data_IF_798362248381
#
_entry.id   IF_798362248381
#
_cell.length_a   1.000
_cell.length_b   1.000
_cell.length_c   1.000
_cell.angle_alpha   90.00
_cell.angle_beta   90.00
_cell.angle_gamma   90.00
#
_symmetry.space_group_name_H-M   'P 1'
#
loop_
_entity.id
_entity.type
_entity.pdbx_description
1 polymer ?
#
# COMPACT_ATOMS: atom_id res chain seq x y z
N UNK A 1 -8.99 -10.71 13.19
CA UNK A 1 -7.98 -10.08 12.63
C UNK A 1 -7.59 -10.35 11.08
N UNK A 2 -8.87 -10.45 10.52
CA UNK A 2 -9.17 -10.19 9.03
C UNK A 2 -8.54 -9.22 8.37
N UNK A 3 -7.80 -9.94 6.94
CA UNK A 3 -7.39 -8.84 5.99
C UNK A 3 -8.28 -7.59 5.59
N UNK A 4 -9.43 -7.28 5.82
CA UNK A 4 -10.04 -6.39 5.16
C UNK A 4 -9.57 -4.84 5.37
N UNK A 5 -9.03 -4.46 6.43
CA UNK A 5 -8.81 -3.35 7.17
C UNK A 5 -7.57 -2.79 6.38
N UNK A 6 -6.21 -3.68 6.11
CA UNK A 6 -4.88 -3.56 5.30
C UNK A 6 -5.25 -3.36 3.99
N UNK A 7 -6.35 -4.07 3.38
CA UNK A 7 -6.45 -3.95 1.73
C UNK A 7 -6.66 -2.43 1.51
N UNK A 8 -7.72 -1.63 2.50
CA UNK A 8 -8.22 -0.05 1.66
C UNK A 8 -7.40 0.85 2.26
N UNK A 9 -6.24 0.70 2.79
CA UNK A 9 -5.79 1.71 3.86
C UNK A 9 -4.63 2.91 2.32
N UNK A 10 -4.20 2.18 1.62
CA UNK A 10 -3.49 2.89 0.86
C UNK A 10 -3.92 3.97 0.25
N UNK A 11 -4.85 4.58 0.17
CA UNK A 11 -5.28 6.11 -0.48
C UNK A 11 -4.84 6.67 0.60
N UNK A 12 -4.85 6.43 1.92
CA UNK A 12 -4.39 7.60 2.97
C UNK A 12 -2.87 8.15 3.00
N UNK A 13 -2.03 6.60 2.55
CA UNK A 13 -0.45 7.27 2.62
C UNK A 13 -0.28 7.98 0.95
N UNK A 14 -1.08 7.76 0.09
CA UNK A 14 -0.96 8.30 -1.06
C UNK A 14 -1.30 9.74 -1.23
N UNK A 15 -2.85 9.93 -0.52
CA UNK A 15 -2.68 11.58 -0.23
C UNK A 15 -2.25 12.23 0.72
N UNK A 16 -1.51 11.47 1.85
CA UNK A 16 -0.45 12.29 2.59
C UNK A 16 0.37 12.46 1.72
N UNK A 17 1.25 11.43 1.00
CA UNK A 17 2.35 11.72 -0.18
C UNK A 17 1.82 12.69 -1.01
N UNK A 18 0.85 12.75 -1.82
CA UNK A 18 0.65 13.85 -2.58
C UNK A 18 0.63 15.27 -2.16
N UNK A 19 0.36 15.65 -0.64
CA UNK A 19 -0.30 16.75 -0.16
C UNK A 19 1.36 17.05 0.46
N UNK A 20 2.25 16.14 0.20
CA UNK A 20 3.56 16.53 1.64
C UNK A 20 3.41 16.90 2.45
N UNK A 21 2.41 15.95 3.17
CA UNK A 21 2.19 16.01 4.39
C UNK A 21 3.35 15.67 5.73
N UNK A 22 3.93 15.94 6.01
CA UNK A 22 5.18 15.96 7.02
C UNK A 22 5.79 14.81 8.26
N UNK A 23 4.57 14.52 8.58
CA UNK A 23 4.17 13.73 9.84
C UNK A 23 3.50 12.75 9.53
N UNK A 24 4.60 11.54 9.78
CA UNK A 24 4.25 9.87 8.80
C UNK A 24 3.73 9.28 10.57
N UNK A 25 3.99 10.14 11.71
CA UNK A 25 3.44 9.53 12.57
C UNK A 25 1.51 9.57 12.69
N UNK A 26 0.97 10.46 12.01
CA UNK A 26 -0.25 10.85 12.18
C UNK A 26 -0.99 10.48 10.83
N UNK A 27 -0.08 9.80 9.50
CA UNK A 27 -0.57 9.36 8.70
C UNK A 27 -0.86 7.91 9.07
N UNK A 28 -0.01 7.58 9.59
CA UNK A 28 -0.30 5.88 10.31
C UNK A 28 -1.00 5.62 11.28
N UNK A 29 -1.06 6.88 11.90
CA UNK A 29 -2.43 6.47 12.96
C UNK A 29 -3.76 6.90 12.34
N UNK A 30 -4.23 7.63 11.41
CA UNK A 30 -4.97 7.27 10.53
C UNK A 30 -5.60 6.35 9.79
N UNK A 31 -4.44 5.83 8.91
CA UNK A 31 -4.40 4.75 8.80
C UNK A 31 -4.54 3.42 9.17
N UNK A 32 -4.21 3.15 10.47
CA UNK A 32 -4.59 2.29 11.38
C UNK A 32 -5.90 2.48 11.90
N UNK A 33 -6.37 3.39 12.29
CA UNK A 33 -7.40 4.15 12.59
C UNK A 33 -8.92 3.40 11.75
N UNK A 34 -8.43 3.66 10.57
CA UNK A 34 -9.23 3.72 9.46
C UNK A 34 -9.47 1.72 9.39
N UNK A 35 -8.06 1.07 9.53
CA UNK A 35 -8.59 -0.10 10.06
C UNK A 35 -9.45 -0.63 10.54
N UNK A 36 -8.82 -0.21 12.35
CA UNK A 36 -9.64 -0.67 13.19
C UNK A 36 -11.18 -0.48 13.27
N UNK A 37 -11.50 0.48 12.80
CA UNK A 37 -13.12 1.14 12.54
C UNK A 37 -13.59 -0.34 12.48
N UNK A 38 -13.41 -1.21 12.23
CA UNK A 38 -13.94 -2.38 11.22
C UNK A 38 -13.18 -4.08 12.06
N UNK A 39 -11.69 -3.73 12.33
CA UNK A 39 -10.81 -4.90 12.76
C UNK A 39 -10.35 -4.62 13.64
N UNK A 40 -11.16 -4.71 15.15
CA UNK A 40 -10.77 -4.44 16.75
C UNK A 40 -9.43 -5.13 16.56
N UNK A 41 -8.90 -6.28 16.48
CA UNK A 41 -7.87 -7.44 16.61
C UNK A 41 -6.77 -6.52 16.31
N UNK A 42 -5.74 -6.32 17.32
CA UNK A 42 -4.33 -5.52 17.24
C UNK A 42 -3.73 -6.21 15.75
N UNK A 43 -3.48 -7.20 15.48
CA UNK A 43 -2.86 -7.68 14.26
C UNK A 43 -3.73 -7.88 13.36
N UNK A 44 -5.21 -7.18 13.19
CA UNK A 44 -5.97 -6.33 11.84
C UNK A 44 -5.48 -5.01 11.59
N UNK A 45 -5.06 -4.05 12.48
CA UNK A 45 -4.91 -2.66 12.50
C UNK A 45 -3.17 -2.20 12.50
N UNK A 46 -2.06 -3.27 13.38
CA UNK A 46 -0.79 -3.12 13.57
C UNK A 46 -0.09 -3.03 12.28
N UNK A 47 -0.57 -4.32 11.11
CA UNK A 47 0.08 -3.99 9.97
C UNK A 47 0.02 -3.47 8.93
N UNK A 48 -1.13 -2.37 9.15
CA UNK A 48 -1.21 -1.08 8.56
C UNK A 48 -0.02 -0.05 8.46
N UNK A 49 0.86 -0.06 9.95
CA UNK A 49 1.29 1.20 9.92
C UNK A 49 2.64 0.88 8.77
N UNK A 50 3.47 -0.29 8.98
CA UNK A 50 4.78 -0.44 7.85
C UNK A 50 4.01 -0.25 6.92
N UNK A 51 3.02 -0.78 6.26
CA UNK A 51 2.59 -0.87 5.02
C UNK A 51 2.43 0.74 4.58
N UNK A 52 1.46 1.43 5.66
CA UNK A 52 1.70 2.63 5.35
C UNK A 52 3.00 3.82 5.03
N UNK A 53 3.96 3.51 6.06
CA UNK A 53 5.39 4.20 5.84
C UNK A 53 5.86 3.64 4.14
N UNK A 54 5.53 2.83 4.09
CA UNK A 54 6.65 1.87 2.83
C UNK A 54 5.61 2.45 1.75
N UNK A 55 4.58 2.84 1.15
CA UNK A 55 3.49 3.61 0.26
C UNK A 55 4.35 4.93 0.41
N UNK A 56 3.73 5.39 0.99
CA UNK A 56 4.26 7.47 1.50
C UNK A 56 5.98 7.22 1.06
N UNK A 57 6.89 6.40 1.40
CA UNK A 57 8.23 6.53 1.06
C UNK A 57 8.43 5.85 -0.51
N UNK A 58 7.58 5.23 -0.97
CA UNK A 58 7.81 4.66 -2.28
C UNK A 58 7.28 5.39 -3.14
N UNK A 59 6.19 6.78 -3.09
CA UNK A 59 5.96 7.69 -4.35
C UNK A 59 7.27 8.10 -4.69
N UNK A 60 6.99 8.24 -5.98
CA UNK A 60 8.04 9.36 -5.82
C UNK A 60 9.86 8.76 -6.20
N UNK A 61 9.75 7.29 -5.87
CA UNK A 61 11.16 6.61 -5.94
C UNK A 61 10.87 5.67 -7.04
N UNK A 62 12.28 5.89 -7.97
CA UNK A 62 12.65 4.63 -8.93
C UNK A 62 12.16 3.05 -7.85
N UNK A 63 12.02 1.91 -8.78
CA UNK A 63 12.74 0.55 -8.16
C UNK A 63 13.82 0.28 -7.91
N UNK A 64 15.19 0.44 -8.23
CA UNK A 64 16.12 0.73 -7.69
C UNK A 64 16.26 1.44 -6.84
N UNK A 65 15.98 2.85 -6.57
CA UNK A 65 16.12 3.20 -5.20
C UNK A 65 15.50 2.47 -3.98
N UNK A 66 13.85 2.26 -4.00
CA UNK A 66 13.54 1.63 -3.14
C UNK A 66 14.12 0.09 -2.91
N UNK A 67 14.44 -0.20 -3.66
CA UNK A 67 15.29 -1.58 -3.26
C UNK A 67 16.94 -1.66 -2.48
N UNK A 68 17.22 -0.46 -2.66
CA UNK A 68 18.43 0.02 -1.56
C UNK A 68 18.16 0.75 -0.55
N UNK A 69 16.65 0.68 -0.22
CA UNK A 69 16.14 0.84 1.08
C UNK A 69 14.80 0.92 1.30
N UNK A 70 14.35 -0.48 0.85
CA UNK A 70 13.33 -0.50 1.61
C UNK A 70 13.32 -1.46 2.78
N UNK A 71 14.85 -1.99 2.91
CA UNK A 71 14.56 -2.72 4.74
C UNK A 71 14.74 -1.32 5.60
N UNK A 72 15.24 -0.24 5.51
CA UNK A 72 15.28 0.73 6.44
C UNK A 72 13.96 1.03 6.32
N UNK A 73 13.18 1.19 5.44
CA UNK A 73 11.67 1.62 5.30
C UNK A 73 10.84 0.78 6.44
N UNK A 74 10.79 -0.97 6.21
CA UNK A 74 10.14 -1.48 6.45
C UNK A 74 10.72 -1.40 8.34
N UNK A 75 11.62 -1.00 8.91
CA UNK A 75 12.27 -0.85 10.13
C UNK A 75 12.12 0.24 10.64
N UNK A 76 11.94 1.50 9.78
CA UNK A 76 11.23 2.73 10.03
C UNK A 76 9.72 2.34 10.68
N UNK A 77 8.66 1.63 9.75
CA UNK A 77 7.15 1.43 9.81
C UNK A 77 7.15 0.23 11.33
N UNK A 78 8.09 -0.40 11.21
CA UNK A 78 7.71 -1.21 12.86
C UNK A 78 8.65 -0.48 13.74
N UNK A 79 9.40 0.78 13.95
CA UNK A 79 9.62 1.06 15.38
C UNK A 79 8.93 2.31 15.63
N UNK A 80 7.92 2.82 14.53
CA UNK A 80 6.96 3.74 14.35
C UNK A 80 5.71 3.01 15.11
N UNK A 81 5.65 1.52 14.91
CA UNK A 81 4.14 1.09 15.01
C UNK A 81 4.81 0.86 16.88
N UNK A 82 5.77 0.52 17.13
CA UNK A 82 6.33 0.04 18.49
C UNK A 82 6.49 1.67 19.39
N UNK A 83 6.48 2.67 18.82
CA UNK A 83 6.41 3.89 19.21
C UNK A 83 4.71 4.57 19.53
N UNK A 84 3.92 4.18 18.75
CA UNK A 84 2.83 4.88 18.58
C UNK A 84 1.52 3.80 19.82
N UNK A 85 2.02 2.63 19.80
CA UNK A 85 1.88 1.35 21.08
C UNK A 85 2.12 1.35 21.65
N UNK A 86 3.36 1.73 22.31
CA UNK A 86 4.17 1.77 23.35
C UNK A 86 3.49 1.45 24.64
N UNK A 87 4.08 0.14 25.22
CA UNK A 87 3.25 -0.67 26.69
C UNK A 87 1.75 -1.47 25.88
N UNK A 88 1.57 -1.29 25.31
CA UNK A 88 0.47 -2.17 24.40
C UNK A 88 0.49 -2.75 23.22
N UNK A 89 0.07 -4.08 23.34
CA UNK A 89 0.01 -5.32 22.38
C UNK A 89 1.76 -5.79 21.74
N UNK A 90 2.10 -5.81 23.42
CA UNK A 90 3.21 -6.40 22.94
C UNK A 90 3.58 -7.59 22.36
N UNK A 91 2.74 -9.03 22.74
CA UNK A 91 2.91 -9.74 22.32
C UNK A 91 2.56 -9.47 20.07
N UNK A 92 1.45 -9.26 20.28
CA UNK A 92 1.29 -8.98 19.05
C UNK A 92 2.33 -8.11 17.88
N UNK A 93 2.88 -7.31 18.46
CA UNK A 93 4.08 -6.44 18.18
C UNK A 93 4.84 -7.01 18.10
N UNK A 94 5.58 -8.06 18.75
CA UNK A 94 6.62 -8.88 18.44
C UNK A 94 6.64 -9.86 17.50
N UNK A 95 5.12 -10.30 16.98
CA UNK A 95 4.90 -11.64 16.34
C UNK A 95 5.01 -10.69 15.02
N UNK A 96 4.63 -9.67 14.83
CA UNK A 96 4.17 -9.07 13.59
C UNK A 96 5.82 -8.97 13.23
N UNK A 97 6.74 -8.32 13.40
CA UNK A 97 7.92 -7.72 13.58
C UNK A 97 8.50 -8.98 13.26
N UNK A 98 8.63 -9.98 14.15
CA UNK A 98 9.46 -11.46 13.42
C UNK A 98 8.65 -11.70 12.27
N UNK A 99 7.43 -11.78 11.68
CA UNK A 99 7.20 -12.30 10.89
C UNK A 99 7.55 -11.22 9.38
N UNK A 100 7.42 -10.02 10.02
CA UNK A 100 8.05 -9.10 8.90
C UNK A 100 9.68 -9.61 8.71
N UNK A 101 10.42 -10.04 9.28
CA UNK A 101 11.73 -9.57 9.40
C UNK A 101 11.33 -11.46 9.07
N UNK A 102 10.83 -12.59 8.72
CA UNK A 102 10.86 -13.57 8.04
C UNK A 102 10.47 -13.39 6.44
N UNK A 103 9.99 -12.33 6.36
CA UNK A 103 9.09 -12.01 4.89
C UNK A 103 10.62 -11.36 4.05
N UNK A 104 11.08 -10.43 5.02
CA UNK A 104 12.30 -9.90 4.62
C UNK A 104 13.56 -10.74 3.85
N UNK A 105 13.61 -12.05 4.84
CA UNK A 105 14.67 -12.90 4.62
C UNK A 105 14.67 -13.59 3.57
N UNK A 106 13.44 -14.21 3.81
CA UNK A 106 13.17 -15.18 2.32
C UNK A 106 12.96 -14.12 1.20
N UNK A 107 12.73 -13.23 0.85
CA UNK A 107 12.54 -12.11 -0.42
C UNK A 107 14.23 -12.05 -0.38
N UNK A 108 14.94 -11.93 0.35
CA UNK A 108 16.64 -12.24 0.08
C UNK A 108 17.39 -13.33 -0.17
N UNK A 109 16.22 -14.26 -0.13
CA UNK A 109 17.25 -15.63 0.43
C UNK A 109 17.09 -16.54 -0.92
N UNK A 110 17.08 -18.13 -1.38
CA UNK A 110 16.98 -18.56 -2.36
C UNK A 110 16.22 -19.66 -1.85
N UNK A 111 14.93 -19.02 -1.41
CA UNK A 111 13.50 -19.77 -1.37
C UNK A 111 12.83 -19.61 -2.21
N UNK A 112 12.19 -20.59 -3.07
CA UNK A 112 11.27 -20.95 -4.25
C UNK A 112 9.83 -19.87 -3.91
N UNK A 113 9.36 -19.24 -4.41
CA UNK A 113 8.16 -18.56 -4.16
C UNK A 113 6.79 -19.56 -3.35
N UNK A 114 6.26 -20.94 -3.84
CA UNK A 114 5.45 -21.37 -3.12
C UNK A 114 6.17 -22.11 -1.63
N UNK A 115 6.87 -22.15 -1.57
CA UNK A 115 7.51 -22.89 0.09
C UNK A 115 7.53 -21.17 0.55
N UNK A 116 8.00 -20.03 0.44
CA UNK A 116 8.70 -19.00 1.05
C UNK A 116 6.77 -18.07 1.62
N UNK A 117 5.75 -18.46 0.56
CA UNK A 117 4.15 -18.09 0.84
C UNK A 117 3.63 -19.17 2.20
N UNK A 118 3.97 -20.76 1.36
CA UNK A 118 3.39 -21.44 2.55
C UNK A 118 3.95 -21.00 3.93
N UNK A 119 4.93 -20.84 4.12
CA UNK A 119 5.71 -20.42 5.44
C UNK A 119 5.41 -18.83 5.95
N UNK A 120 4.77 -17.99 5.11
CA UNK A 120 4.38 -16.60 5.99
C UNK A 120 2.57 -16.80 6.15
N UNK A 121 1.93 -17.85 5.79
CA UNK A 121 0.53 -18.06 5.89
C UNK A 121 0.20 -18.41 4.85
N UNK A 122 -1.38 -18.13 4.79
CA UNK A 122 -2.04 -18.17 4.05
C UNK A 122 -3.19 -16.89 3.59
N UNK A 123 -2.57 -16.00 3.97
CA UNK A 123 -3.26 -14.58 3.82
C UNK A 123 -4.79 -13.93 4.06
N UNK A 124 -5.17 -14.97 5.05
CA UNK A 124 -6.99 -14.16 5.61
C UNK A 124 -7.02 -13.53 6.74
N UNK A 125 -5.51 -13.37 7.44
CA UNK A 125 -5.60 -12.37 8.47
C UNK A 125 -4.62 -11.09 8.52
N UNK A 126 -4.30 -10.17 8.40
CA UNK A 126 -3.89 -9.02 8.05
C UNK A 126 -1.76 -9.22 8.50
N UNK A 127 -1.92 -9.97 9.60
CA UNK A 127 -0.47 -9.61 9.13
C UNK A 127 0.26 -10.83 8.27
N UNK A 128 -0.27 -11.96 8.12
CA UNK A 128 -0.11 -12.51 6.87
C UNK A 128 -0.50 -12.19 5.60
N UNK A 129 -1.44 -11.51 5.21
CA UNK A 129 -1.61 -10.69 3.88
C UNK A 129 -0.31 -9.99 3.65
N UNK A 130 0.39 -8.91 4.95
CA UNK A 130 1.34 -8.04 5.19
C UNK A 130 2.19 -8.82 4.72
N UNK A 131 2.91 -9.76 4.96
CA UNK A 131 4.29 -10.91 5.21
C UNK A 131 4.68 -11.34 3.47
N UNK A 132 3.42 -11.90 3.04
CA UNK A 132 3.09 -12.46 1.95
C UNK A 132 3.23 -11.19 0.96
N UNK A 133 2.51 -10.17 0.50
CA UNK A 133 2.70 -8.97 0.25
C UNK A 133 3.50 -8.51 -0.52
N UNK A 134 4.56 -8.02 1.16
CA UNK A 134 5.58 -7.75 1.08
C UNK A 134 7.11 -8.87 0.56
N UNK A 135 6.52 -9.52 1.05
CA UNK A 135 7.46 -10.92 0.16
C UNK A 135 7.65 -10.53 -0.97
N UNK A 136 6.74 -10.73 -1.66
CA UNK A 136 6.35 -10.88 -3.20
C UNK A 136 6.57 -9.26 -4.02
N UNK A 137 6.45 -8.07 -3.19
CA UNK A 137 6.73 -6.89 -3.52
C UNK A 137 8.29 -6.72 -3.64
N UNK A 138 9.08 -6.95 -2.57
CA UNK A 138 10.55 -7.11 -2.39
C UNK A 138 11.36 -7.58 -3.18
N UNK A 139 10.86 -9.29 -3.66
CA UNK A 139 11.62 -10.32 -4.23
C UNK A 139 11.60 -9.83 -5.30
N UNK A 140 10.09 -9.69 -6.20
CA UNK A 140 9.93 -9.15 -7.50
C UNK A 140 10.17 -7.74 -7.40
N UNK A 141 10.89 -6.54 -7.02
CA UNK A 141 10.29 -5.71 -7.58
C UNK A 141 11.11 -4.66 -8.29
N UNK A 142 12.10 -5.24 -9.39
CA UNK A 142 11.62 -5.08 -10.57
C UNK A 142 10.71 -5.12 -11.78
N UNK A 143 9.82 -5.99 -11.09
CA UNK A 143 8.72 -6.28 -12.43
C UNK A 143 7.18 -6.50 -11.38
N UNK A 144 6.82 -5.92 -11.87
CA UNK A 144 5.20 -5.59 -11.35
C UNK A 144 4.63 -6.85 -11.78
N UNK A 145 4.54 -7.90 -12.77
CA UNK A 145 3.59 -8.85 -13.45
C UNK A 145 4.29 -10.33 -12.51
N UNK A 146 5.55 -9.96 -12.38
CA UNK A 146 6.02 -11.16 -11.20
C UNK A 146 6.09 -11.12 -9.78
N UNK A 147 6.00 -9.93 -9.63
CA UNK A 147 5.54 -9.35 -7.93
C UNK A 147 3.96 -10.36 -7.94
N UNK A 148 2.81 -9.48 -8.69
CA UNK A 148 1.37 -9.36 -8.68
C UNK A 148 1.14 -11.22 -8.84
N UNK A 149 2.09 -12.67 -9.41
CA UNK A 149 1.76 -13.40 -9.72
C UNK A 149 2.18 -14.33 -9.20
N UNK A 150 3.53 -13.93 -8.13
CA UNK A 150 3.58 -14.85 -6.74
C UNK A 150 2.75 -14.31 -5.38
N UNK A 151 1.99 -12.98 -5.30
CA UNK A 151 1.10 -12.59 -4.63
C UNK A 151 -0.15 -13.45 -4.83
N UNK A 152 -0.32 -14.04 -5.88
CA UNK A 152 -1.68 -14.45 -6.00
C UNK A 152 -1.82 -16.05 -6.45
N UNK A 153 -0.70 -16.47 -6.65
CA UNK A 153 -0.48 -18.24 -7.18
C UNK A 153 -0.13 -18.69 -5.78
N UNK A 154 -1.23 -18.76 -5.12
CA UNK A 154 -1.37 -20.04 -3.76
C UNK A 154 -2.60 -20.28 -3.10
N UNK A 155 -2.86 -21.33 -2.52
CA UNK A 155 -4.20 -21.57 -2.19
C UNK A 155 -4.96 -21.15 -1.15
N UNK A 156 -4.11 -19.58 -0.94
CA UNK A 156 -4.62 -18.84 0.43
C UNK A 156 -5.66 -17.57 -0.23
N UNK A 157 -5.82 -16.68 0.43
CA UNK A 157 -6.10 -15.21 0.44
C UNK A 157 -5.83 -14.77 -0.73
N UNK A 158 -5.88 -15.14 -1.83
CA UNK A 158 -5.14 -14.28 -2.81
C UNK A 158 -5.66 -13.20 -3.61
N UNK A 159 -6.77 -13.06 -3.31
CA UNK A 159 -6.95 -11.48 -3.82
C UNK A 159 -6.78 -10.54 -2.88
N UNK A 160 -6.69 -10.50 -1.71
CA UNK A 160 -6.01 -9.81 -0.37
C UNK A 160 -4.33 -9.87 -0.48
N UNK A 161 -4.09 -10.71 -0.57
CA UNK A 161 -2.11 -10.45 -0.82
C UNK A 161 -2.14 -10.14 -2.25
N UNK A 162 -2.85 -9.97 -3.29
CA UNK A 162 -2.79 -9.72 -4.63
C UNK A 162 -3.03 -8.14 -4.09
N UNK A 163 -4.32 -7.51 -3.76
CA UNK A 163 -4.55 -5.88 -3.46
C UNK A 163 -3.26 -5.41 -2.95
N UNK A 164 -2.82 -5.96 -1.71
CA UNK A 164 -1.49 -5.15 -1.20
C UNK A 164 -0.62 -5.12 -1.60
N UNK A 165 -0.23 -6.40 -2.27
CA UNK A 165 1.15 -6.08 -2.95
C UNK A 165 0.81 -5.25 -4.42
N UNK A 166 -0.16 -5.29 -5.23
CA UNK A 166 -0.61 -4.14 -5.67
C UNK A 166 -0.68 -2.92 -5.16
N UNK A 167 -0.77 -2.42 -4.26
CA UNK A 167 -0.43 -1.20 -3.97
C UNK A 167 0.61 -1.00 -3.24
N UNK A 168 1.77 -1.43 -2.99
CA UNK A 168 3.02 -1.74 -3.13
C UNK A 168 3.83 -0.63 -4.37
N UNK A 169 3.27 -2.06 -5.30
CA UNK A 169 3.80 -2.05 -6.88
C UNK A 169 3.45 -0.54 -7.11
N UNK A 170 2.49 -0.48 -7.52
CA UNK A 170 1.54 0.76 -7.80
C UNK A 170 1.82 1.78 -7.25
N UNK A 171 2.78 2.54 -6.12
CA UNK A 171 3.26 3.50 -5.58
C UNK A 171 4.45 3.69 -6.55
N UNK A 172 5.16 2.36 -6.96
CA UNK A 172 6.53 2.31 -7.45
C UNK A 172 6.59 2.94 -8.64
N UNK A 173 5.48 2.00 -9.10
CA UNK A 173 5.24 2.25 -10.48
C UNK A 173 4.67 3.49 -11.29
N UNK A 174 3.11 3.59 -10.48
CA UNK A 174 2.50 4.29 -11.33
C UNK A 174 1.50 3.63 -12.27
N UNK A 175 0.29 3.70 -12.06
CA UNK A 175 -0.56 3.62 -12.75
C UNK A 175 -0.53 3.99 -14.74
N UNK A 176 0.85 4.73 -15.13
CA UNK A 176 0.82 5.01 -16.66
C UNK A 176 1.78 3.52 -17.09
N UNK A 177 2.43 3.22 -16.26
CA UNK A 177 3.68 2.11 -16.22
C UNK A 177 3.01 0.86 -16.38
N UNK A 178 2.24 0.30 -15.82
CA UNK A 178 1.31 -0.66 -15.95
C UNK A 178 0.12 -0.84 -16.82
N UNK A 179 -0.14 0.28 -17.07
CA UNK A 179 -1.55 0.56 -18.44
C UNK A 179 -0.86 0.40 -19.64
N UNK A 180 0.66 0.76 -19.58
CA UNK A 180 0.87 1.12 -21.27
C UNK A 180 1.64 -0.53 -21.40
N UNK A 181 1.49 -1.21 -20.48
CA UNK A 181 2.32 -2.88 -20.94
C UNK A 181 1.13 -3.45 -20.94
N UNK A 182 -0.02 -3.17 -20.91
CA UNK A 182 -1.27 -3.66 -21.28
C UNK A 182 -0.72 -5.14 -19.82
N UNK A 183 -0.39 -4.77 -18.50
CA UNK A 183 -0.51 -6.26 -17.55
C UNK A 183 -1.34 -6.79 -17.62
N UNK A 184 -1.78 -8.00 -17.53
CA UNK A 184 -3.02 -8.81 -16.71
C UNK A 184 -4.28 -8.31 -17.63
N UNK A 185 -3.98 -7.81 -18.78
CA UNK A 185 -5.29 -7.56 -19.91
C UNK A 185 -5.33 -8.42 -20.83
N UNK A 186 -6.63 -8.76 -21.28
CA UNK A 186 -6.91 -9.47 -22.37
C UNK A 186 -6.56 -9.56 -23.53
N UNK A 187 -5.85 -9.79 -24.31
CA UNK A 187 -5.33 -9.61 -26.08
C UNK A 187 -6.67 -8.40 -26.29
N UNK A 188 -6.16 -6.56 -26.55
CA UNK A 188 -6.98 -5.92 -27.33
C UNK A 188 -8.04 -5.38 -25.81
N UNK A 189 -7.77 -5.57 -25.11
CA UNK A 189 -8.42 -4.48 -23.56
C UNK A 189 -7.55 -3.98 -23.30
N UNK A 190 -7.80 -2.75 -22.74
CA UNK A 190 -7.11 -1.94 -21.48
C UNK A 190 -7.30 -2.65 -20.37
N UNK A 191 -6.35 -1.96 -19.15
CA UNK A 191 -6.78 -2.48 -18.06
C UNK A 191 -7.93 -1.51 -16.92
N UNK A 192 -8.39 -0.63 -17.50
CA UNK A 192 -9.51 -0.18 -17.13
C UNK A 192 -10.99 -0.41 -18.26
N UNK A 193 -10.72 -1.28 -18.85
CA UNK A 193 -11.62 -2.23 -19.24
C UNK A 193 -12.24 -3.18 -19.20
N UNK A 194 -10.83 -4.20 -17.88
CA UNK A 194 -11.04 -4.75 -17.08
C UNK A 194 -11.56 -5.06 -15.61
N UNK A 195 -11.66 -3.91 -14.94
CA UNK A 195 -11.69 -2.91 -14.00
C UNK A 195 -13.33 -2.81 -13.67
N UNK A 196 -14.23 -3.08 -12.54
CA UNK A 196 -15.17 -2.76 -12.48
C UNK A 196 -15.41 -1.47 -11.79
N UNK A 197 -16.70 -0.63 -11.79
CA UNK A 197 -16.22 1.18 -12.02
C UNK A 197 -15.07 1.80 -12.19
N UNK A 198 -14.60 1.22 -13.34
CA UNK A 198 -13.32 1.74 -13.62
C UNK A 198 -12.66 3.24 -13.65
N UNK A 199 -14.34 4.05 -14.13
CA UNK A 199 -14.50 5.48 -13.88
C UNK A 199 -14.32 5.95 -12.66
N UNK A 200 -14.83 5.53 -11.67
CA UNK A 200 -14.88 5.86 -10.48
C UNK A 200 -13.86 5.64 -9.71
N UNK A 201 -13.04 4.45 -9.79
CA UNK A 201 -11.52 4.57 -9.67
C UNK A 201 -10.66 5.16 -10.13
N UNK A 202 -10.67 5.86 -11.47
CA UNK A 202 -9.59 6.46 -12.05
C UNK A 202 -10.13 7.93 -11.62
N UNK A 203 -11.10 8.05 -11.91
CA UNK A 203 -11.58 9.90 -11.34
C UNK A 203 -10.75 10.22 -9.62
N UNK A 204 -11.21 8.78 -8.24
CA UNK A 204 -10.73 9.18 -7.45
C UNK A 204 -9.40 8.96 -7.31
N UNK A 205 -8.47 8.23 -8.18
CA UNK A 205 -7.24 8.39 -7.89
C UNK A 205 -6.52 10.25 -8.43
N UNK A 206 -7.13 10.07 -9.77
CA UNK A 206 -6.83 12.00 -10.31
C UNK A 206 -7.36 12.86 -8.96
N UNK A 207 -8.33 12.77 -8.28
CA UNK A 207 -8.84 13.81 -7.21
C UNK A 207 -8.19 13.68 -5.88
N UNK A 208 -7.38 12.49 -5.85
CA UNK A 208 -6.15 12.73 -4.72
C UNK A 208 -4.83 13.10 -5.21
N UNK A 209 -4.12 12.99 -6.84
CA UNK A 209 -3.40 13.91 -7.07
C UNK A 209 -3.54 15.19 -7.15
N UNK A 210 -4.79 15.35 -7.33
CA UNK A 210 -5.25 16.88 -7.37
C UNK A 210 -5.38 17.31 -6.05
N UNK A 211 -5.83 16.58 -4.88
CA UNK A 211 -5.83 17.69 -3.68
C UNK A 211 -4.44 17.97 -3.19
N UNK A 212 -2.93 17.05 -3.75
CA UNK A 212 -2.14 17.46 -3.50
C UNK A 212 -1.24 18.35 -4.07
N UNK A 213 -1.46 18.96 -5.67
CA UNK A 213 -1.55 19.98 -5.74
C UNK A 213 -2.03 21.06 -5.40
N UNK A 214 -3.37 21.16 -5.23
CA UNK A 214 -4.11 22.40 -4.45
C UNK A 214 -3.18 22.54 -2.62
N UNK A 215 -3.22 21.13 -2.25
CA UNK A 215 -3.01 21.73 -0.79
C UNK A 215 -1.40 22.26 -0.55
N UNK A 216 -0.56 22.03 -1.93
CA UNK A 216 1.32 22.74 -1.69
C UNK A 216 0.86 23.81 -2.51
N UNK A 217 -0.12 24.59 -2.84
CA UNK A 217 0.05 25.70 -3.11
C UNK A 217 -0.02 25.92 -5.08
N UNK A 218 0.21 25.11 -5.61
CA UNK A 218 0.56 24.76 -6.96
C UNK A 218 -0.40 25.28 -8.05
N UNK A 219 0.42 26.27 -9.09
CA UNK A 219 -0.54 26.16 -9.54
C UNK A 219 -1.30 25.72 -10.43
N UNK A 220 -3.16 25.73 -10.17
CA UNK A 220 -4.03 24.65 -10.46
C UNK A 220 -5.30 25.15 -11.52
N UNK A 221 -5.57 24.65 -12.59
CA UNK A 221 -6.55 25.06 -13.31
C UNK A 221 -8.14 25.60 -12.28
N UNK A 222 -8.86 26.44 -11.98
CA UNK A 222 -9.92 27.08 -11.17
C UNK A 222 -11.12 26.16 -11.75
N UNK A 223 -11.24 25.26 -13.07
CA UNK A 223 -12.11 24.87 -13.35
C UNK A 223 -12.26 23.24 -12.42
N UNK A 224 -10.44 22.71 -12.69
CA UNK A 224 -10.44 21.56 -12.03
C UNK A 224 -10.86 21.69 -10.35
N UNK A 225 -10.19 22.66 -9.63
CA UNK A 225 -10.31 22.86 -8.54
C UNK A 225 -12.12 23.07 -7.74
N UNK A 226 -12.62 23.46 -8.73
CA UNK A 226 -14.15 23.89 -8.66
C UNK A 226 -14.85 22.53 -8.46
N UNK A 227 -14.46 21.84 -9.55
CA UNK A 227 -14.82 20.09 -9.77
C UNK A 227 -14.78 19.60 -8.34
N UNK A 228 -13.54 19.43 -8.13
CA UNK A 228 -13.13 19.03 -6.95
C UNK A 228 -14.01 19.36 -6.07
N UNK A 229 -13.98 20.59 -5.63
CA UNK A 229 -14.99 21.55 -4.33
C UNK A 229 -16.41 20.75 -4.25
N UNK A 230 -16.83 20.69 -5.45
CA UNK A 230 -18.53 20.40 -5.65
C UNK A 230 -18.28 18.80 -5.40
N UNK A 231 -17.79 18.16 -5.42
CA UNK A 231 -17.43 16.49 -5.13
C UNK A 231 -17.58 16.21 -3.97
N UNK A 232 -16.68 16.51 -3.28
CA UNK A 232 -16.10 16.48 -2.02
C UNK A 232 -16.30 18.01 -0.91
N UNK A 233 -17.94 18.73 -1.03
CA UNK A 233 -17.70 19.66 -0.30
C UNK A 233 -16.75 20.31 0.48
N UNK A 234 -15.77 20.61 0.33
CA UNK A 234 -15.06 21.71 0.98
C UNK A 234 -14.88 22.88 0.40
N UNK A 235 -15.15 23.98 1.19
CA UNK A 235 -14.51 25.11 1.17
C UNK A 235 -12.89 25.28 0.96
N UNK A 236 -12.29 24.98 0.07
CA UNK A 236 -11.10 25.80 0.20
C UNK A 236 -10.88 27.10 -0.26
N UNK A 237 -11.15 28.00 0.99
CA UNK A 237 -11.07 29.91 1.67
C UNK A 237 -9.64 29.61 0.97
N UNK A 238 -9.51 29.99 -0.31
CA UNK A 238 -8.19 30.70 -0.70
C UNK A 238 -8.18 32.02 -0.42
N UNK A 239 -6.97 32.17 0.70
CA UNK A 239 -6.46 33.49 0.85
C UNK A 239 -5.72 33.72 -0.10
#
# INVERSE_FOLDING_TARGET
>A
KGCGGIMRVAPVALLAAARGDKSIAEVARLAAGAAEMTHLHPLGFLPVIPLTVLIYRAVGMTSVQLKQSVAAIVTEGLDLMDSLYEGRYDEERGYLRALTDKAMKFAYGDIEDDDAIYELGEGWVAEETWAIALYAAVRHIDSVEEAIIAAVNHDGDSDSTGAVCGNIMGAIYGYDHIAERNLFCPKGRTLADTLEQSDLILTVADDIALAGVISRGEVCSRVLVDKWCKRYGSEFEGE
#
